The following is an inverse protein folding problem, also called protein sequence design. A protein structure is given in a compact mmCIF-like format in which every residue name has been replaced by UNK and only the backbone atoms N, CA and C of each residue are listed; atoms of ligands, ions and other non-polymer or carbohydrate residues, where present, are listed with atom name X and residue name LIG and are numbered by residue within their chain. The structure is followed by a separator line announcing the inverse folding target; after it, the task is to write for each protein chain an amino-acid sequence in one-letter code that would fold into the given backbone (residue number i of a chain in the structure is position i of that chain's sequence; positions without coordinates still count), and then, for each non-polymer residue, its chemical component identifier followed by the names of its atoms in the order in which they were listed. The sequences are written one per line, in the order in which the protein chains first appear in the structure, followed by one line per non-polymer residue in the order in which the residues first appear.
data_IF_791889751898
#
_entry.id   IF_791889751898
#
_cell.length_a   1.000
_cell.length_b   1.000
_cell.length_c   1.000
_cell.angle_alpha   90.00
_cell.angle_beta   90.00
_cell.angle_gamma   90.00
#
_symmetry.space_group_name_H-M   'P 1'
#
loop_
_entity.id
_entity.type
_entity.pdbx_description
1 polymer ?
#
# COMPACT_ATOMS: atom_id res chain seq x y z
N UNK A 1 12.11 -14.42 -12.37
CA UNK A 1 10.18 -13.74 -12.77
C UNK A 1 9.64 -12.73 -12.55
N UNK A 2 9.46 -12.04 -13.78
CA UNK A 2 8.64 -10.90 -13.24
C UNK A 2 7.10 -11.12 -12.85
N UNK A 3 7.11 -10.67 -11.44
CA UNK A 3 5.23 -10.90 -10.78
C UNK A 3 4.86 -9.60 -11.18
N UNK A 4 3.40 -9.76 -12.10
CA UNK A 4 2.38 -8.83 -11.92
C UNK A 4 1.44 -9.09 -10.52
N UNK A 5 1.25 -7.70 -10.41
CA UNK A 5 0.55 -7.29 -9.16
C UNK A 5 -0.49 -6.69 -9.30
N UNK A 6 -1.15 -7.39 -9.40
CA UNK A 6 -3.04 -6.83 -8.86
C UNK A 6 -3.20 -6.07 -8.19
N UNK A 7 -3.74 -4.77 -7.80
CA UNK A 7 -4.63 -4.21 -6.78
C UNK A 7 -5.40 -5.17 -6.14
N UNK A 8 -5.57 -5.22 -4.84
CA UNK A 8 -6.90 -5.49 -4.40
C UNK A 8 -7.92 -4.34 -4.84
N UNK A 9 -8.88 -5.00 -5.53
CA UNK A 9 -10.02 -3.98 -5.33
C UNK A 9 -11.21 -4.21 -4.24
N UNK A 10 -11.79 -3.01 -4.17
CA UNK A 10 -12.67 -3.22 -2.97
C UNK A 10 -14.53 -2.16 -3.42
N UNK A 11 -15.01 -3.14 -2.76
CA UNK A 11 -16.34 -2.58 -2.85
C UNK A 11 -16.68 -1.35 -1.85
N UNK A 12 -18.13 -0.83 -2.03
CA UNK A 12 -18.14 1.03 -1.38
C UNK A 12 -18.15 0.26 0.27
N UNK A 13 -18.60 -0.77 0.62
CA UNK A 13 -18.76 -1.34 1.90
C UNK A 13 -17.40 -1.74 2.65
N UNK A 14 -16.65 -2.33 1.49
CA UNK A 14 -14.94 -2.42 2.51
C UNK A 14 -14.29 -1.67 1.91
N UNK A 15 -14.30 -0.41 2.17
CA UNK A 15 -13.92 0.78 2.01
C UNK A 15 -13.77 1.18 3.45
N UNK A 16 -12.42 1.22 4.29
CA UNK A 16 -12.34 1.60 6.07
C UNK A 16 -11.88 2.73 5.82
N UNK A 17 -10.98 3.60 4.67
CA UNK A 17 -10.06 4.96 4.95
C UNK A 17 -11.11 5.53 4.07
N UNK A 18 -11.75 6.81 5.35
CA UNK A 18 -11.97 8.22 4.86
C UNK A 18 -11.59 9.26 3.85
N UNK A 19 -11.99 10.30 3.57
CA UNK A 19 -11.59 11.06 2.17
C UNK A 19 -9.90 11.75 2.66
N UNK A 20 -9.92 12.38 4.25
CA UNK A 20 -8.94 12.81 4.71
C UNK A 20 -7.90 11.76 5.18
N UNK A 21 -8.00 10.66 5.36
CA UNK A 21 -6.70 9.40 5.42
C UNK A 21 -6.63 8.77 3.99
N UNK A 22 -7.81 8.99 2.95
CA UNK A 22 -7.04 8.46 1.37
C UNK A 22 -6.47 9.21 0.99
N UNK A 23 -6.34 11.07 1.23
CA UNK A 23 -5.73 12.05 0.71
C UNK A 23 -4.17 11.84 1.58
N UNK A 24 -3.89 11.41 2.80
CA UNK A 24 -3.07 10.92 3.33
C UNK A 24 -1.98 10.36 3.41
N UNK A 25 -2.91 8.65 2.82
CA UNK A 25 -2.69 7.53 1.72
C UNK A 25 -1.35 7.97 0.63
N UNK A 26 -2.65 8.60 -0.42
CA UNK A 26 -1.99 9.29 -1.01
C UNK A 26 -0.33 9.94 -1.24
N UNK A 27 -0.38 11.13 -0.21
CA UNK A 27 0.67 12.04 -0.23
C UNK A 27 1.87 11.16 0.34
N UNK A 28 1.63 10.10 0.64
CA UNK A 28 2.48 9.25 1.50
C UNK A 28 3.44 8.35 0.71
N UNK A 29 2.95 7.46 -0.65
CA UNK A 29 3.64 7.16 -1.52
C UNK A 29 4.00 7.87 -2.66
N UNK A 30 3.28 8.89 -2.56
CA UNK A 30 3.18 10.11 -4.24
C UNK A 30 3.76 10.91 -3.52
N UNK A 31 5.02 11.20 -3.05
CA UNK A 31 5.20 12.76 -2.26
C UNK A 31 6.21 13.85 -3.83
N UNK A 32 5.87 13.70 -4.79
CA UNK A 32 5.92 14.22 -5.93
C UNK A 32 4.88 15.04 -6.17
N UNK A 33 3.73 14.13 -5.78
CA UNK A 33 2.43 14.58 -6.21
C UNK A 33 1.55 15.44 -5.64
N UNK A 34 1.96 15.70 -4.64
CA UNK A 34 1.01 16.32 -3.39
C UNK A 34 0.30 17.29 -3.58
N UNK A 35 0.69 18.42 -4.57
CA UNK A 35 0.05 19.58 -5.23
C UNK A 35 -1.36 19.05 -5.99
N UNK A 36 -1.33 17.93 -6.85
CA UNK A 36 -1.82 17.36 -7.66
C UNK A 36 -3.01 16.89 -6.47
N UNK A 37 -2.88 15.74 -5.47
CA UNK A 37 -3.77 15.31 -4.72
C UNK A 37 -4.33 15.64 -4.22
N UNK A 38 -3.67 17.35 -3.38
CA UNK A 38 -4.50 18.32 -2.63
C UNK A 38 -6.07 18.56 -3.73
N UNK A 39 -5.89 19.26 -5.02
CA UNK A 39 -7.05 19.39 -5.85
C UNK A 39 -8.14 18.33 -6.16
N UNK A 40 -7.56 17.18 -5.47
CA UNK A 40 -8.34 16.04 -5.85
C UNK A 40 -9.90 16.00 -4.82
N UNK A 41 -10.76 15.71 -5.50
CA UNK A 41 -12.12 14.77 -4.55
C UNK A 41 -11.94 13.58 -4.22
N UNK A 42 -12.10 12.80 -3.09
CA UNK A 42 -11.71 11.63 -2.79
C UNK A 42 -13.01 10.93 -2.95
N UNK A 43 -13.04 10.37 -4.11
CA UNK A 43 -13.77 9.52 -4.93
C UNK A 43 -14.05 7.85 -3.92
N UNK A 44 -14.96 7.05 -3.69
CA UNK A 44 -14.62 5.39 -3.53
C UNK A 44 -13.69 4.69 -4.57
N UNK A 45 -13.41 4.82 -5.98
CA UNK A 45 -12.28 4.92 -6.36
C UNK A 45 -10.96 5.18 -5.76
N UNK A 46 -10.67 6.37 -5.26
CA UNK A 46 -9.37 6.91 -4.87
C UNK A 46 -9.10 6.29 -3.08
N UNK A 47 -10.31 6.01 -2.69
CA UNK A 47 -10.69 5.19 -1.53
C UNK A 47 -9.79 3.75 -1.48
N UNK A 48 -10.39 3.50 -2.83
CA UNK A 48 -10.33 1.57 -3.03
C UNK A 48 -8.80 1.81 -3.32
N UNK A 49 -8.08 2.58 -4.03
CA UNK A 49 -6.71 2.56 -5.07
C UNK A 49 -5.86 2.81 -4.03
N UNK A 50 -6.33 3.45 -2.59
CA UNK A 50 -5.27 3.88 -1.44
C UNK A 50 -5.39 3.06 -0.73
N UNK A 51 -6.18 2.15 -0.71
CA UNK A 51 -6.30 1.09 -0.06
C UNK A 51 -5.77 -0.27 -0.35
N UNK A 52 -5.81 -0.49 -1.53
CA UNK A 52 -4.97 -1.90 -2.49
C UNK A 52 -3.36 -1.42 -2.14
N UNK A 53 -3.27 -0.39 -2.54
CA UNK A 53 -1.45 0.38 -1.66
C UNK A 53 -1.08 0.18 -0.81
N UNK A 54 -2.10 0.23 0.20
CA UNK A 54 -1.85 0.03 1.38
C UNK A 54 -1.22 -1.71 1.59
N UNK A 55 -2.19 -2.38 1.32
CA UNK A 55 -2.61 -3.72 1.29
C UNK A 55 -1.55 -4.38 0.98
N UNK A 56 -0.62 -4.32 -0.25
CA UNK A 56 0.42 -4.44 -1.35
C UNK A 56 1.43 -4.37 -0.20
N UNK A 57 1.29 -2.97 0.30
CA UNK A 57 2.87 -2.68 0.92
C UNK A 57 2.98 -3.12 2.19
N UNK A 58 2.26 -3.50 3.09
CA UNK A 58 2.07 -4.25 3.98
C UNK A 58 2.36 -5.81 3.66
N UNK A 59 1.67 -6.19 2.88
CA UNK A 59 1.85 -7.76 2.10
C UNK A 59 3.27 -7.62 1.77
N UNK A 60 4.13 -6.85 0.59
CA UNK A 60 5.36 -6.95 0.08
C UNK A 60 6.62 -7.04 1.16
N UNK A 61 6.20 -5.89 2.42
CA UNK A 61 7.10 -5.62 3.48
C UNK A 61 6.93 -7.05 4.35
N UNK A 62 5.98 -7.99 4.57
CA UNK A 62 6.41 -8.94 5.12
C UNK A 62 6.94 -10.44 4.47
N UNK A 63 6.74 -10.42 3.30
CA UNK A 63 7.56 -11.32 1.75
C UNK A 63 8.82 -10.90 1.86
N UNK A 64 9.05 -10.25 2.26
CA UNK A 64 10.85 -9.69 2.41
C UNK A 64 11.54 -10.15 3.01
N UNK A 65 10.86 -11.21 4.10
CA UNK A 65 10.98 -11.86 5.32
C UNK A 65 11.74 -10.62 6.88
N UNK A 66 11.07 -9.71 7.03
CA UNK A 66 11.19 -8.85 7.68
C UNK A 66 12.40 -8.89 9.22
N UNK A 67 13.87 -8.32 8.49
CA UNK A 67 14.98 -7.75 9.82
C UNK A 67 14.85 -6.32 9.99
N UNK A 68 14.53 -5.57 10.94
CA UNK A 68 15.01 -4.55 11.26
C UNK A 68 15.37 -3.47 10.03
N UNK A 69 14.26 -2.89 9.55
CA UNK A 69 14.10 -1.52 9.28
C UNK A 69 13.00 -0.45 9.81
N UNK A 70 13.48 0.13 10.94
CA UNK A 70 12.35 0.67 11.75
C UNK A 70 11.88 2.04 10.70
N UNK A 71 10.77 2.42 10.60
CA UNK A 71 10.53 3.95 9.61
C UNK A 71 10.84 4.68 9.97
N UNK A 72 12.39 5.17 10.17
CA UNK A 72 13.27 6.76 10.98
C UNK A 72 13.58 7.58 9.52
N UNK A 73 13.13 7.24 8.51
CA UNK A 73 12.87 8.59 7.41
C UNK A 73 11.75 8.63 6.97
N UNK A 74 10.45 8.63 7.41
CA UNK A 74 10.01 9.85 7.42
C UNK A 74 10.08 10.71 8.04
N UNK A 75 11.19 11.88 7.52
CA UNK A 75 12.09 12.97 7.67
C UNK A 75 10.86 14.10 7.79
N UNK A 76 9.39 14.13 8.49
CA UNK A 76 9.03 15.49 9.07
C UNK A 76 7.53 14.86 9.72
N UNK A 77 7.36 15.69 11.11
CA UNK A 77 6.69 15.30 11.82
C UNK A 77 4.82 15.29 11.60
N UNK A 78 4.59 15.05 10.70
CA UNK A 78 3.36 14.59 10.54
C UNK A 78 2.89 13.02 10.82
N UNK A 79 2.48 12.98 11.92
CA UNK A 79 2.05 11.77 12.41
C UNK A 79 0.73 11.10 11.98
N UNK A 80 0.23 11.26 11.03
CA UNK A 80 -0.68 11.20 10.38
C UNK A 80 -0.64 9.99 9.46
N UNK A 81 -0.12 9.38 8.62
CA UNK A 81 0.23 8.52 7.74
C UNK A 81 0.53 7.26 8.41
N UNK A 82 1.16 7.60 9.79
CA UNK A 82 1.86 6.53 10.19
C UNK A 82 0.39 5.98 11.07
N UNK A 83 -0.13 6.90 11.73
CA UNK A 83 -1.77 6.22 12.67
C UNK A 83 -2.99 6.22 11.44
N UNK A 84 -2.70 6.64 10.65
CA UNK A 84 -3.78 6.27 9.43
C UNK A 84 -3.39 4.52 9.13
N UNK A 85 -2.45 4.26 8.52
CA UNK A 85 -1.50 2.93 8.74
C UNK A 85 -1.96 1.85 9.60
N UNK A 86 -1.25 2.25 11.07
CA UNK A 86 -1.81 1.86 11.77
C UNK A 86 -3.29 0.93 12.41
N UNK A 87 -4.24 2.57 12.13
CA UNK A 87 -5.44 2.26 12.09
C UNK A 87 -6.19 1.01 11.21
N UNK A 88 -5.66 1.10 9.77
CA UNK A 88 -6.17 0.39 8.74
C UNK A 88 -5.70 -0.90 9.46
N UNK A 89 -4.30 -1.14 9.11
CA UNK A 89 -4.11 -2.43 9.73
C UNK A 89 -4.57 -3.17 11.21
N UNK A 90 -5.50 -2.48 12.04
CA UNK A 90 -6.64 -3.28 12.85
C UNK A 90 -7.66 -3.38 12.34
N UNK A 91 -8.46 -2.47 11.62
CA UNK A 91 -9.46 -2.56 10.75
C UNK A 91 -9.41 -4.11 9.64
N UNK A 92 -8.11 -3.98 9.32
CA UNK A 92 -7.91 -4.55 7.82
C UNK A 92 -8.62 -6.13 8.18
N UNK A 93 -9.17 -6.81 6.95
CA UNK A 93 -9.39 -8.15 7.09
C UNK A 93 -8.34 -9.32 7.21
N UNK A 94 -7.79 -9.46 7.93
CA UNK A 94 -7.08 -11.18 7.79
C UNK A 94 -6.87 -11.38 6.46
N UNK A 95 -7.54 -12.32 5.73
CA UNK A 95 -7.55 -12.73 4.79
C UNK A 95 -6.95 -11.51 3.54
N UNK A 96 -6.97 -10.42 3.34
CA UNK A 96 -6.59 -9.36 2.25
C UNK A 96 -5.02 -9.90 2.11
N UNK A 97 -4.31 -10.47 3.33
CA UNK A 97 -3.23 -10.44 3.68
C UNK A 97 -2.34 -12.23 2.96
N UNK A 98 -1.17 -11.90 2.05
CA UNK A 98 -1.12 -13.33 2.02
C UNK A 98 0.01 -13.72 2.68
N UNK A 99 0.77 -12.50 3.53
CA UNK A 99 2.22 -12.86 3.91
C UNK A 99 2.17 -12.45 5.51
N UNK A 100 1.29 -11.70 5.87
CA UNK A 100 1.16 -10.44 7.02
C UNK A 100 0.11 -11.63 7.95
N UNK A 101 0.40 -11.89 9.15
CA UNK A 101 -0.51 -12.29 10.45
C UNK A 101 -0.90 -11.42 10.61
N UNK A 102 -2.38 -11.86 11.69
CA UNK A 102 -2.78 -10.57 12.71
C UNK A 102 -2.32 -10.34 13.43
N UNK A 103 -1.01 -10.87 13.85
CA UNK A 103 -0.47 -9.83 14.96
C UNK A 103 0.88 -8.66 14.26
N UNK A 104 1.14 -9.16 13.22
CA UNK A 104 1.78 -8.44 12.25
C UNK A 104 0.91 -7.01 12.02
N UNK A 105 0.00 -7.31 11.87
CA UNK A 105 -1.60 -6.01 11.09
C UNK A 105 -1.30 -5.07 12.73
N UNK A 106 -1.24 -5.64 14.00
CA UNK A 106 -1.16 -4.78 15.11
C UNK A 106 -0.06 -3.74 15.10
N UNK A 107 0.91 -4.15 14.45
CA UNK A 107 2.27 -3.33 14.92
C UNK A 107 2.72 -2.98 13.16
N UNK A 108 1.78 -2.67 12.12
CA UNK A 108 1.96 -3.16 11.02
C UNK A 108 3.80 -1.77 11.01
N UNK A 109 4.57 -2.26 9.82
CA UNK A 109 5.88 -1.95 9.06
C UNK A 109 5.73 -2.03 8.10
N UNK A 110 6.14 -0.85 7.38
CA UNK A 110 6.30 -1.14 5.43
C UNK A 110 7.95 -0.61 5.69
N UNK A 111 8.63 -1.34 4.75
CA UNK A 111 9.99 -0.62 3.89
C UNK A 111 9.47 0.44 2.77
N UNK A 112 10.54 1.74 3.05
CA UNK A 112 10.82 2.99 2.26
C UNK A 112 10.90 2.02 0.99
N UNK A 113 11.50 1.05 0.52
CA UNK A 113 11.96 0.61 -0.52
C UNK A 113 10.66 -0.25 -1.39
N UNK A 114 9.79 -0.71 -0.63
CA UNK A 114 8.88 -1.07 -0.79
C UNK A 114 7.87 0.03 -1.73
N UNK A 115 7.70 0.90 -0.88
CA UNK A 115 6.88 2.34 -0.82
C UNK A 115 7.61 2.93 -2.05
N UNK A 116 8.63 3.41 -1.99
CA UNK A 116 9.43 3.63 -3.57
C UNK A 116 9.20 2.87 -4.92
N UNK A 117 9.08 1.64 -4.83
CA UNK A 117 8.85 1.06 -5.61
C UNK A 117 7.06 0.87 -6.22
N UNK A 118 6.35 0.59 -5.23
CA UNK A 118 4.85 0.47 -5.69
C UNK A 118 4.72 2.02 -5.84
N UNK A 119 4.86 3.36 -5.19
CA UNK A 119 4.79 4.77 -5.85
C UNK A 119 5.39 5.04 -7.35
N UNK A 120 6.86 4.57 -7.70
CA UNK A 120 7.56 4.36 -9.53
C UNK A 120 6.33 3.54 -9.85
N UNK A 121 5.97 2.86 -9.44
CA UNK A 121 4.87 1.60 -11.08
C UNK A 121 3.56 1.88 -10.74
N UNK A 122 3.14 2.74 -9.67
CA UNK A 122 1.67 2.70 -10.31
C UNK A 122 1.15 4.46 -10.36
N UNK A 123 2.61 5.17 -10.81
CA UNK A 123 2.86 6.62 -10.81
C UNK A 123 1.84 7.00 -11.83
N UNK A 124 2.02 6.10 -13.01
CA UNK A 124 0.88 6.34 -14.26
C UNK A 124 -0.52 5.98 -13.69
N UNK A 125 -0.51 4.57 -13.03
CA UNK A 125 -2.21 4.56 -12.55
C UNK A 125 -2.68 5.22 -12.13
N UNK A 126 -2.40 5.91 -10.99
CA UNK A 126 -2.00 7.08 -10.27
C UNK A 126 -3.28 7.86 -10.82
N UNK A 127 -2.71 8.48 -12.24
CA UNK A 127 -3.45 9.87 -13.01
C UNK A 127 -4.33 9.09 -13.89
N UNK A 128 -4.47 7.80 -13.94
CA UNK A 128 -5.43 6.51 -14.67
C UNK A 128 -6.75 6.61 -13.96
N UNK A 129 -6.21 6.28 -12.51
CA UNK A 129 -7.44 5.61 -11.68
C UNK A 129 -8.06 6.73 -11.37
N UNK A 130 -7.25 7.67 -11.08
CA UNK A 130 -8.06 9.09 -10.35
C UNK A 130 -9.03 9.90 -11.40
N UNK A 131 -8.78 9.84 -12.59
CA UNK A 131 -9.61 10.29 -13.99
C UNK A 131 -10.66 9.41 -14.31
N UNK A 132 -11.31 8.10 -13.25
CA UNK A 132 -12.21 7.48 -14.14
C UNK A 132 -13.27 7.64 -12.80
N UNK A 133 -14.14 8.50 -13.37
CA UNK A 133 -15.53 8.36 -12.20
C UNK A 133 -16.76 7.20 -12.68
N UNK A 134 -16.19 5.97 -12.30
CA UNK A 134 -16.49 4.90 -12.44
C UNK A 134 -16.57 4.07 -13.69
N UNK A 135 -15.90 3.72 -13.95
CA UNK A 135 -15.66 2.35 -14.95
C UNK A 135 -14.64 1.05 -15.27
N UNK A 136 -14.69 0.06 -14.59
CA UNK A 136 -14.53 -1.36 -14.96
C UNK A 136 -12.83 -1.20 -15.35
N UNK A 137 -11.96 -1.69 -14.62
CA UNK A 137 -11.03 -2.92 -14.86
C UNK A 137 -10.48 -3.17 -13.43
N UNK A 138 -9.40 -4.12 -13.06
CA UNK A 138 -8.35 -4.17 -12.18
C UNK A 138 -7.11 -3.50 -13.10
N UNK A 139 -6.59 -3.13 -12.41
CA UNK A 139 -5.49 -2.24 -12.95
C UNK A 139 -3.92 -3.74 -11.96
N UNK A 140 -3.16 -3.62 -12.78
CA UNK A 140 -2.06 -4.34 -12.30
C UNK A 140 -0.67 -3.50 -12.81
N UNK A 141 0.04 -3.84 -11.89
CA UNK A 141 1.47 -3.10 -12.66
C UNK A 141 2.63 -4.19 -12.13
N UNK A 142 4.03 -4.19 -12.96
CA UNK A 142 4.90 -4.94 -12.54
C UNK A 142 6.28 -4.88 -11.30
N UNK A 143 5.91 -5.43 -10.13
CA UNK A 143 6.78 -4.94 -9.36
C UNK A 143 7.48 -6.11 -9.20
N UNK A 144 9.18 -5.63 -9.53
CA UNK A 144 10.35 -6.23 -9.48
C UNK A 144 11.03 -6.15 -7.94
N UNK A 145 10.55 -6.94 -6.62
CA UNK A 145 11.59 -7.18 -5.90
C UNK A 145 12.13 -8.48 -5.41
N UNK A 146 13.19 -8.91 -5.26
CA UNK A 146 13.64 -9.95 -5.14
C UNK A 146 12.86 -10.30 -3.52
N UNK A 147 12.00 -11.36 -3.65
CA UNK A 147 11.67 -12.18 -2.45
C UNK A 147 12.97 -13.24 -2.37
N UNK A 148 13.50 -13.26 -1.36
CA UNK A 148 14.39 -14.30 -0.92
C UNK A 148 13.79 -15.72 -0.83
N UNK A 149 14.25 -16.48 -1.70
CA UNK A 149 13.54 -17.82 -2.19
C UNK A 149 13.94 -18.58 -0.47
N UNK A 150 12.78 -18.47 0.26
CA UNK A 150 12.91 -19.77 1.17
C UNK A 150 13.18 -21.49 0.86
N UNK A 151 14.71 -21.25 0.79
CA UNK A 151 14.51 -23.21 0.35
C UNK A 151 16.34 -22.97 0.91
N UNK A 152 16.44 -22.34 2.16
CA UNK A 152 17.46 -23.18 3.10
C UNK A 152 16.90 -23.82 4.11
N UNK A 153 15.99 -25.18 4.02
CA UNK A 153 15.78 -25.99 4.90
C UNK A 153 17.13 -26.83 5.16
N UNK A 154 17.82 -26.02 5.83
CA UNK A 154 18.91 -27.00 6.76
C UNK A 154 18.54 -28.13 7.95
N UNK A 155 18.05 -29.41 7.29
CA UNK A 155 17.96 -30.47 8.28
C UNK A 155 19.27 -30.71 8.59
N UNK A 156 20.18 -30.85 10.00
CA UNK A 156 20.78 -31.46 10.64
C UNK A 156 20.91 -30.94 12.22
#
# INVERSE_FOLDING_TARGET
MSSYITLRTFSAEELLLGEEETRQVLKFFFKAEHTFIDGLTMSDNARGFAQGLLVEAIDASYAMGYVEAMFRSAANPNQGPVKVIKAFGKKAARHWFKHASSNDLMNVKVYESVVSTIARNFRSILRTELAKTRTERPHGAMLAYQTRQSSDRVWG
#
